data_IF_308898757897
#
_entry.id   IF_308898757897
#
_cell.length_a   1.000
_cell.length_b   1.000
_cell.length_c   1.000
_cell.angle_alpha   90.00
_cell.angle_beta   90.00
_cell.angle_gamma   90.00
#
_symmetry.space_group_name_H-M   'P 1'
#
loop_
_entity.id
_entity.type
_entity.pdbx_description
1 polymer ?
#
# COMPACT_ATOMS: atom_id res chain seq x y z
N UNK A 1 19.05 -8.37 -13.88
CA UNK A 1 19.70 -9.65 -13.11
C UNK A 1 18.55 -10.72 -12.45
N UNK A 2 16.89 -10.39 -12.14
CA UNK A 2 16.24 -10.91 -11.36
C UNK A 2 15.71 -11.90 -12.83
N UNK A 3 16.08 -11.85 -13.91
CA UNK A 3 15.13 -12.17 -15.33
C UNK A 3 16.23 -13.54 -15.10
N UNK A 4 17.42 -13.38 -14.98
CA UNK A 4 18.08 -14.36 -14.99
C UNK A 4 18.48 -15.76 -13.88
N UNK A 5 17.66 -15.09 -12.76
CA UNK A 5 17.34 -16.28 -12.07
C UNK A 5 15.97 -16.69 -12.14
N UNK A 6 15.45 -16.52 -12.71
CA UNK A 6 13.57 -16.68 -13.14
C UNK A 6 12.86 -15.96 -11.98
N UNK A 7 13.71 -14.66 -11.45
CA UNK A 7 12.74 -14.59 -10.07
C UNK A 7 12.06 -13.28 -10.57
N UNK A 8 10.88 -13.59 -9.61
CA UNK A 8 9.77 -12.06 -9.64
C UNK A 8 10.14 -10.87 -8.80
N UNK A 9 10.43 -9.76 -8.97
CA UNK A 9 10.57 -8.91 -7.87
C UNK A 9 9.22 -7.28 -8.46
N UNK A 10 9.03 -7.00 -6.87
CA UNK A 10 8.33 -6.48 -7.51
C UNK A 10 7.89 -5.31 -6.08
N UNK A 11 7.14 -4.20 -6.21
CA UNK A 11 7.27 -3.12 -4.88
C UNK A 11 5.35 -2.31 -4.76
N UNK A 12 5.54 -2.31 -3.34
CA UNK A 12 3.49 -1.55 -3.53
C UNK A 12 3.75 -0.56 -2.50
N UNK A 13 3.22 0.09 -2.04
CA UNK A 13 2.64 0.98 -1.06
C UNK A 13 1.48 1.14 -0.58
N UNK A 14 1.21 0.66 0.84
CA UNK A 14 0.25 0.63 1.28
C UNK A 14 0.03 2.38 2.14
N UNK A 15 -1.30 2.62 3.10
CA UNK A 15 -1.47 3.39 4.01
C UNK A 15 -0.40 3.86 4.88
N UNK A 16 0.59 2.81 5.28
CA UNK A 16 1.31 2.53 6.69
C UNK A 16 2.67 1.78 6.08
N UNK A 17 2.78 1.10 5.07
CA UNK A 17 4.12 0.84 5.15
C UNK A 17 4.69 0.78 3.09
N UNK A 18 5.49 0.67 2.82
CA UNK A 18 6.22 0.29 1.40
C UNK A 18 6.76 -1.35 1.85
N UNK A 19 6.34 -2.17 0.40
CA UNK A 19 6.69 -3.86 0.84
C UNK A 19 7.72 -3.48 -0.54
N UNK A 20 8.62 -4.21 -0.38
CA UNK A 20 9.80 -4.51 -1.48
C UNK A 20 9.77 -6.22 -1.40
N UNK A 21 9.34 -7.11 -2.27
CA UNK A 21 9.49 -8.33 -2.33
C UNK A 21 10.01 -8.69 -3.57
N UNK A 22 10.87 -10.40 -3.68
CA UNK A 22 10.66 -11.05 -4.67
C UNK A 22 10.42 -12.11 -4.52
N UNK A 23 10.47 -12.80 -5.55
CA UNK A 23 9.87 -14.17 -5.10
C UNK A 23 10.81 -15.01 -5.92
N UNK A 24 11.71 -16.37 -5.91
CA UNK A 24 12.45 -16.82 -6.43
C UNK A 24 11.95 -18.75 -6.19
N UNK A 25 12.90 -19.52 -7.28
CA UNK A 25 13.09 -21.00 -6.60
C UNK A 25 13.91 -20.94 -5.17
N UNK A 26 13.79 -21.83 -4.67
CA UNK A 26 14.55 -22.18 -3.38
C UNK A 26 16.17 -22.31 -3.34
N UNK A 27 16.36 -22.60 -4.54
CA UNK A 27 17.79 -22.84 -5.05
C UNK A 27 18.70 -21.04 -5.67
N UNK A 28 17.83 -20.68 -5.54
CA UNK A 28 18.42 -18.81 -5.87
C UNK A 28 17.75 -17.93 -5.10
N UNK A 29 17.07 -18.38 -3.81
CA UNK A 29 16.90 -17.67 -2.90
C UNK A 29 17.64 -16.58 -1.73
N UNK A 30 18.86 -17.12 -2.18
CA UNK A 30 20.10 -15.92 -1.48
C UNK A 30 20.25 -14.86 -2.57
N UNK A 31 20.91 -14.90 -3.40
CA UNK A 31 20.94 -14.60 -4.77
C UNK A 31 19.77 -13.43 -5.10
N UNK A 32 18.41 -13.42 -5.11
CA UNK A 32 16.99 -13.15 -5.03
C UNK A 32 16.96 -12.04 -4.34
N UNK A 33 17.36 -12.30 -2.92
CA UNK A 33 17.49 -11.42 -1.50
C UNK A 33 19.02 -10.87 -1.39
N UNK A 34 20.05 -10.63 -1.99
CA UNK A 34 21.37 -9.89 -2.44
C UNK A 34 20.85 -8.97 -3.20
N UNK A 35 19.91 -9.63 -4.28
CA UNK A 35 19.75 -8.46 -5.48
C UNK A 35 18.48 -7.11 -4.68
N UNK A 36 17.33 -8.18 -4.05
CA UNK A 36 16.42 -6.98 -3.12
C UNK A 36 17.26 -6.02 -2.38
N UNK A 37 18.06 -7.04 -1.40
CA UNK A 37 19.13 -5.92 -0.91
C UNK A 37 19.28 -5.05 -1.30
N UNK A 38 20.38 -4.83 -2.82
CA UNK A 38 21.01 -3.89 -3.18
C UNK A 38 20.19 -3.09 -3.57
N UNK A 39 19.38 -3.60 -4.72
CA UNK A 39 18.19 -2.11 -4.68
C UNK A 39 17.31 -1.56 -3.39
N UNK A 40 17.60 -1.81 -2.33
CA UNK A 40 17.08 -1.26 -1.51
C UNK A 40 17.90 -0.40 -0.07
N UNK A 41 19.64 -1.31 -0.21
CA UNK A 41 19.84 -0.05 0.64
C UNK A 41 21.13 0.44 -0.53
N UNK A 42 21.10 0.73 -1.75
CA UNK A 42 22.20 1.52 -2.59
C UNK A 42 21.45 1.90 -3.92
N UNK A 43 19.76 2.50 -3.67
CA UNK A 43 19.30 2.90 -4.35
C UNK A 43 20.12 4.80 -4.75
N UNK A 44 20.61 4.66 -6.22
CA UNK A 44 21.08 6.14 -6.53
C UNK A 44 20.37 7.49 -7.50
N UNK A 45 19.07 7.13 -7.50
CA UNK A 45 18.16 8.06 -7.98
C UNK A 45 18.70 8.90 -9.24
N UNK A 46 19.02 8.18 -10.06
CA UNK A 46 19.66 8.66 -11.57
C UNK A 46 18.58 9.74 -12.29
N UNK A 47 19.30 10.88 -12.49
CA UNK A 47 18.34 12.09 -12.71
C UNK A 47 17.61 11.94 -14.33
N UNK A 48 17.70 10.89 -15.48
CA UNK A 48 17.18 10.63 -16.37
C UNK A 48 15.98 9.71 -15.97
N UNK A 49 16.51 8.63 -15.08
CA UNK A 49 15.43 7.31 -14.63
C UNK A 49 14.15 8.65 -13.79
N UNK A 50 14.96 8.82 -13.17
CA UNK A 50 13.76 10.05 -12.03
C UNK A 50 12.52 10.69 -12.87
N UNK A 51 13.39 11.43 -13.87
CA UNK A 51 12.34 11.63 -14.48
C UNK A 51 11.28 11.50 -15.78
N UNK A 52 12.02 10.16 -16.16
CA UNK A 52 11.02 9.05 -16.66
C UNK A 52 9.82 8.48 -15.58
N UNK A 53 10.37 8.27 -14.35
CA UNK A 53 9.59 7.98 -13.64
C UNK A 53 8.30 8.38 -13.12
N UNK A 54 9.03 9.99 -12.77
CA UNK A 54 8.59 11.06 -12.50
C UNK A 54 6.67 11.18 -13.31
N UNK A 55 6.84 10.88 -14.87
CA UNK A 55 6.27 10.96 -15.95
C UNK A 55 5.26 9.15 -16.05
N UNK A 56 5.58 8.63 -15.52
CA UNK A 56 5.19 7.36 -15.21
C UNK A 56 3.82 7.57 -13.58
N UNK A 57 4.23 8.15 -12.76
CA UNK A 57 3.79 8.36 -11.41
C UNK A 57 2.60 9.54 -11.46
N UNK A 58 2.94 10.17 -12.47
CA UNK A 58 2.27 11.48 -12.87
C UNK A 58 1.00 10.65 -13.92
N UNK A 59 0.90 10.00 -15.07
CA UNK A 59 0.10 8.98 -15.54
C UNK A 59 -0.78 8.45 -14.69
N UNK A 60 -0.12 7.64 -13.60
CA UNK A 60 -0.53 7.00 -12.41
C UNK A 60 -1.24 7.78 -11.89
N UNK A 61 -1.37 8.97 -11.26
CA UNK A 61 -2.23 9.91 -11.22
C UNK A 61 -3.31 10.24 -11.63
N UNK A 62 -3.36 10.45 -13.17
CA UNK A 62 -4.38 10.76 -13.46
C UNK A 62 -5.07 9.64 -14.14
N UNK A 63 -4.85 8.07 -14.17
CA UNK A 63 -5.53 6.90 -14.00
C UNK A 63 -6.61 6.65 -13.21
N UNK A 64 -5.64 7.33 -11.67
CA UNK A 64 -6.41 7.27 -10.43
C UNK A 64 -7.76 8.44 -10.46
N UNK A 65 -7.43 9.28 -10.71
CA UNK A 65 -8.68 10.46 -10.92
C UNK A 65 -9.78 10.27 -12.11
N UNK A 66 -9.16 9.32 -13.35
CA UNK A 66 -10.00 8.98 -14.19
C UNK A 66 -10.80 7.78 -13.27
N UNK A 67 -10.62 6.79 -12.99
CA UNK A 67 -10.77 5.82 -12.16
C UNK A 67 -12.55 6.26 -11.29
N UNK A 68 -13.55 6.45 -11.79
CA UNK A 68 -15.16 6.63 -10.62
C UNK A 68 -14.88 5.79 -9.15
N UNK A 69 -14.17 4.86 -9.27
CA UNK A 69 -14.22 3.66 -7.80
C UNK A 69 -12.92 4.36 -7.16
N UNK A 70 -11.83 4.51 -7.74
CA UNK A 70 -10.79 4.71 -6.65
C UNK A 70 -10.81 5.84 -6.15
N UNK A 71 -11.42 7.40 -7.46
CA UNK A 71 -11.69 8.29 -6.40
C UNK A 71 -12.46 8.48 -5.66
N UNK A 72 -13.97 7.44 -5.98
CA UNK A 72 -14.85 7.18 -4.50
C UNK A 72 -14.33 6.79 -3.59
N UNK A 73 -13.35 5.88 -3.36
CA UNK A 73 -12.69 5.12 -1.97
C UNK A 73 -11.49 6.11 -1.52
N UNK A 74 -10.94 6.92 -2.01
CA UNK A 74 -10.05 8.52 -1.85
C UNK A 74 -10.74 9.37 -1.33
N UNK A 75 -12.39 9.85 -2.02
CA UNK A 75 -12.95 10.90 -1.04
C UNK A 75 -13.46 10.34 0.21
N UNK A 76 -13.48 8.82 0.15
CA UNK A 76 -14.39 8.22 1.98
C UNK A 76 -12.88 8.19 2.09
N UNK A 77 -11.91 7.77 2.06
CA UNK A 77 -10.67 7.95 3.31
C UNK A 77 -10.50 9.59 3.72
N UNK A 78 -10.74 10.08 2.70
CA UNK A 78 -10.47 11.85 3.10
C UNK A 78 -11.75 12.38 4.16
N UNK A 79 -13.01 11.51 3.58
CA UNK A 79 -14.57 12.08 4.41
C UNK A 79 -14.11 11.66 6.01
N UNK A 80 -13.53 10.35 5.87
CA UNK A 80 -13.20 9.64 7.19
C UNK A 80 -12.00 10.00 7.72
N UNK A 81 -11.16 10.31 7.72
CA UNK A 81 -9.44 10.89 8.30
C UNK A 81 -9.34 12.22 8.15
N UNK A 82 -9.93 13.15 7.40
CA UNK A 82 -9.58 14.75 6.59
C UNK A 82 -8.20 13.79 5.83
N UNK A 83 -7.68 15.79 5.62
CA UNK A 83 -6.62 15.41 4.94
C UNK A 83 -5.06 14.93 5.78
N UNK A 84 -4.71 14.00 6.19
CA UNK A 84 -3.82 13.79 7.03
C UNK A 84 -3.91 12.14 7.00
N UNK A 85 -2.65 11.41 7.63
CA UNK A 85 -2.48 10.12 7.65
C UNK A 85 -2.92 9.50 6.60
N UNK A 86 -4.47 8.23 6.57
CA UNK A 86 -4.88 7.48 6.29
C UNK A 86 -5.88 8.50 5.42
N UNK A 87 -6.37 9.29 5.80
CA UNK A 87 -7.34 10.32 4.61
C UNK A 87 -6.28 11.22 3.55
N UNK A 88 -4.84 10.76 3.66
CA UNK A 88 -4.26 11.00 1.87
C UNK A 88 -4.17 10.07 0.89
N UNK A 89 -4.55 10.75 -0.40
CA UNK A 89 -3.97 9.90 -1.07
C UNK A 89 -2.54 9.04 -1.45
N UNK A 90 -2.32 8.17 -1.95
CA UNK A 90 -0.74 7.43 -1.42
C UNK A 90 -0.35 7.94 -2.72
N UNK A 91 -0.49 7.94 -3.97
CA UNK A 91 0.05 9.12 -4.85
C UNK A 91 0.03 10.14 -4.68
N UNK A 92 -0.33 10.64 -3.69
CA UNK A 92 0.05 12.38 -3.22
C UNK A 92 -0.58 13.32 -4.49
N UNK A 93 -0.54 14.61 -4.53
CA UNK A 93 -0.51 15.35 -5.58
C UNK A 93 0.33 15.56 -6.48
N UNK A 94 0.04 15.21 -7.99
CA UNK A 94 1.16 15.71 -8.98
C UNK A 94 2.10 16.62 -8.76
N UNK A 95 1.99 18.23 -8.27
CA UNK A 95 2.55 19.10 -8.42
C UNK A 95 3.63 18.78 -6.56
N UNK A 96 3.72 17.94 -6.52
CA UNK A 96 4.83 17.02 -5.15
C UNK A 96 5.55 16.44 -6.23
N UNK A 97 5.05 15.30 -6.87
CA UNK A 97 6.01 14.54 -7.87
C UNK A 97 6.81 15.30 -8.64
N UNK A 98 6.40 16.52 -9.11
CA UNK A 98 6.99 17.25 -10.74
C UNK A 98 8.32 17.88 -9.21
N UNK A 99 7.77 18.30 -8.16
CA UNK A 99 8.98 18.89 -8.01
C UNK A 99 9.92 18.47 -6.86
N UNK A 100 10.05 17.27 -6.72
CA UNK A 100 10.99 16.56 -6.42
C UNK A 100 12.03 16.51 -6.83
N UNK A 101 13.55 16.37 -5.70
CA UNK A 101 14.98 16.26 -6.24
C UNK A 101 15.26 14.76 -5.96
N UNK A 102 16.36 14.46 -6.65
CA UNK A 102 17.35 13.47 -6.15
C UNK A 102 17.54 13.48 -4.50
N UNK A 103 18.36 14.84 -4.28
CA UNK A 103 18.16 15.16 -3.08
C UNK A 103 16.95 14.90 -2.10
N UNK A 104 15.73 15.21 -2.35
CA UNK A 104 14.69 15.18 -1.59
C UNK A 104 14.57 13.35 -0.99
N UNK A 105 14.59 12.76 -2.73
CA UNK A 105 14.63 11.64 -1.95
C UNK A 105 15.21 10.77 -1.08
N UNK A 106 17.24 11.28 -1.80
CA UNK A 106 17.91 10.76 -0.73
C UNK A 106 17.47 10.82 1.18
N UNK A 107 17.21 12.18 0.94
CA UNK A 107 17.80 12.54 2.57
C UNK A 107 16.33 11.80 3.13
N UNK A 108 15.26 11.77 2.28
CA UNK A 108 13.85 10.97 2.56
C UNK A 108 14.41 9.44 3.07
N UNK A 109 15.01 8.79 2.08
CA UNK A 109 15.79 7.54 2.75
C UNK A 109 16.45 7.35 3.55
N UNK A 110 17.57 8.39 3.80
CA UNK A 110 18.60 7.95 4.80
C UNK A 110 18.08 8.42 6.06
N UNK A 111 16.72 9.39 6.33
CA UNK A 111 16.06 9.54 7.48
C UNK A 111 15.25 8.32 7.65
N UNK A 112 14.74 7.56 7.02
CA UNK A 112 13.05 6.57 7.39
C UNK A 112 13.82 5.43 7.02
N UNK A 113 14.67 5.06 6.24
CA UNK A 113 15.17 3.82 6.02
C UNK A 113 16.14 3.28 6.95
N UNK A 114 15.92 3.04 7.89
CA UNK A 114 16.60 2.88 9.43
C UNK A 114 16.42 1.46 10.07
N UNK A 115 17.30 0.72 10.47
CA UNK A 115 16.76 -0.50 11.41
C UNK A 115 15.60 -0.59 11.99
N UNK A 116 14.74 0.44 13.09
CA UNK A 116 14.17 0.65 13.24
C UNK A 116 12.96 0.41 12.98
N UNK A 117 12.56 0.70 11.61
CA UNK A 117 11.97 1.30 10.56
C UNK A 117 11.77 -0.03 9.70
N UNK A 118 12.25 -1.28 9.70
CA UNK A 118 12.32 -2.22 8.88
C UNK A 118 12.04 -3.42 9.64
N UNK A 119 11.22 -3.88 8.61
CA UNK A 119 11.32 -5.71 9.00
C UNK A 119 11.22 -6.61 7.42
N UNK A 120 12.39 -7.31 8.00
CA UNK A 120 12.68 -8.77 6.66
C UNK A 120 12.05 -9.78 7.01
N UNK A 121 11.03 -10.44 6.26
CA UNK A 121 10.76 -11.77 6.21
C UNK A 121 10.82 -12.31 5.07
N UNK A 122 11.07 -13.59 5.63
CA UNK A 122 11.00 -14.99 4.76
C UNK A 122 9.75 -15.82 4.66
N UNK A 123 9.59 -16.55 3.62
CA UNK A 123 8.50 -17.40 3.23
C UNK A 123 8.74 -18.58 2.55
N UNK A 124 9.00 -19.53 2.63
CA UNK A 124 9.07 -21.07 1.61
C UNK A 124 10.13 -21.70 2.37
N UNK A 125 10.50 -21.85 1.84
CA UNK A 125 11.36 -23.73 1.74
C UNK A 125 12.60 -23.06 2.01
N UNK A 126 12.99 -22.10 2.97
CA UNK A 126 14.82 -21.72 3.50
C UNK A 126 15.17 -21.98 5.11
N UNK A 127 16.16 -22.74 5.14
CA UNK A 127 16.51 -22.26 6.59
C UNK A 127 16.51 -21.40 7.45
N UNK A 128 16.09 -21.45 8.83
CA UNK A 128 16.07 -20.21 9.54
C UNK A 128 17.22 -19.62 10.07
N UNK A 129 18.53 -20.19 9.81
CA UNK A 129 19.59 -20.14 10.25
C UNK A 129 20.23 -19.75 9.24
N UNK A 130 20.18 -20.01 7.85
CA UNK A 130 20.52 -18.81 6.65
C UNK A 130 19.70 -17.73 6.07
N UNK A 131 18.43 -17.90 6.83
CA UNK A 131 17.68 -16.47 6.52
C UNK A 131 17.59 -15.64 7.24
N UNK A 132 18.19 -15.77 8.66
CA UNK A 132 18.85 -14.96 9.83
C UNK A 132 20.36 -14.37 9.43
N UNK A 133 21.07 -15.63 8.73
CA UNK A 133 22.29 -15.16 8.41
C UNK A 133 22.40 -14.10 7.22
N UNK A 134 21.48 -14.00 6.05
CA UNK A 134 21.47 -13.08 5.11
C UNK A 134 20.91 -12.08 5.36
N UNK A 135 19.71 -11.90 6.39
CA UNK A 135 19.31 -10.46 6.78
C UNK A 135 20.01 -10.08 7.92
N UNK A 136 21.07 -10.32 8.20
CA UNK A 136 22.28 -10.07 9.01
C UNK A 136 23.42 -9.42 8.44
N UNK A 137 23.81 -10.47 7.37
CA UNK A 137 24.94 -10.22 6.59
C UNK A 137 24.51 -8.86 5.54
N UNK A 138 23.67 -8.59 4.91
CA UNK A 138 23.06 -7.28 4.31
C UNK A 138 22.43 -5.95 5.35
N UNK A 139 21.80 -6.48 6.26
CA UNK A 139 21.30 -5.52 6.79
C UNK A 139 21.54 -5.30 8.73
N UNK A 140 22.29 -6.30 9.34
CA UNK A 140 23.10 -5.97 10.20
C UNK A 140 23.68 -4.70 10.07
N UNK A 141 24.84 -4.55 9.39
CA UNK A 141 25.45 -2.95 9.60
C UNK A 141 24.78 -1.79 8.86
N UNK A 142 23.74 -1.60 8.98
CA UNK A 142 22.82 -0.39 8.72
C UNK A 142 22.82 0.51 9.97
N UNK A 143 23.03 1.85 9.72
CA UNK A 143 23.30 2.92 10.89
C UNK A 143 21.96 3.23 11.33
N UNK A 144 21.76 3.10 12.97
CA UNK A 144 20.37 3.59 13.39
C UNK A 144 20.40 5.09 13.30
N UNK A 145 19.22 5.58 12.58
CA UNK A 145 18.72 7.40 12.47
C UNK A 145 17.90 7.38 14.47
N UNK A 146 17.88 8.70 14.43
CA UNK A 146 17.19 9.47 15.87
C UNK A 146 15.55 9.23 14.84
N UNK A 147 14.67 8.64 13.68
CA UNK A 147 13.83 8.36 13.50
C UNK A 147 12.59 7.99 14.33
N UNK A 148 11.82 8.40 14.87
CA UNK A 148 10.86 7.88 15.59
C UNK A 148 9.52 7.95 15.06
N UNK A 149 8.72 7.56 14.33
CA UNK A 149 7.62 7.85 13.76
C UNK A 149 6.39 7.62 15.00
N UNK A 150 6.10 8.44 15.74
CA UNK A 150 4.84 8.17 17.20
C UNK A 150 3.90 7.90 16.05
N UNK A 151 3.28 7.29 15.98
CA UNK A 151 1.76 6.67 15.48
C UNK A 151 0.80 7.89 16.41
N UNK A 152 0.41 9.36 15.74
CA UNK A 152 -1.15 9.46 15.72
C UNK A 152 -1.82 8.67 15.83
N UNK A 153 -2.60 8.95 17.08
CA UNK A 153 -4.00 8.43 17.19
C UNK A 153 -5.07 8.79 16.12
N UNK A 154 -5.97 7.59 15.44
CA UNK A 154 -6.51 7.55 14.19
C UNK A 154 -7.95 8.19 14.63
N UNK A 155 -7.76 9.62 14.78
CA UNK A 155 -9.18 10.32 14.89
C UNK A 155 -10.39 10.02 13.80
N UNK A 156 -11.22 9.78 13.72
CA UNK A 156 -12.49 9.51 12.80
C UNK A 156 -13.49 10.29 12.67
N UNK A 157 -13.85 10.94 11.33
CA UNK A 157 -15.03 12.52 11.66
C UNK A 157 -15.86 11.37 10.87
N UNK A 158 -17.32 12.45 11.24
CA UNK A 158 -18.97 12.04 10.12
C UNK A 158 -18.17 13.07 9.24
N UNK A 159 -18.26 12.50 7.80
CA UNK A 159 -18.62 13.70 6.86
C UNK A 159 -19.14 13.06 5.03
N UNK A 160 -19.52 13.91 4.79
CA UNK A 160 -19.89 13.30 2.96
C UNK A 160 -19.27 14.58 2.33
N UNK A 161 -18.33 13.29 0.98
CA UNK A 161 -17.42 14.45 0.03
C UNK A 161 -18.53 13.97 -1.08
N UNK A 162 -18.21 14.51 -1.84
CA UNK A 162 -19.26 14.91 -3.54
C UNK A 162 -18.23 14.77 -4.52
N UNK A 163 -17.72 14.32 -5.32
CA UNK A 163 -17.18 14.77 -7.04
C UNK A 163 -18.52 14.78 -7.86
N UNK A 164 -18.44 15.65 -8.62
CA UNK A 164 -19.12 15.23 -9.96
C UNK A 164 -18.34 15.03 -10.95
N UNK A 165 -19.02 14.04 -12.00
CA UNK A 165 -17.86 14.23 -12.99
C UNK A 165 -18.68 13.58 -14.48
N UNK A 166 -18.89 13.84 -15.67
CA UNK A 166 -19.04 13.75 -16.68
C UNK A 166 -19.58 12.13 -17.28
N UNK A 167 -19.72 11.62 -16.17
CA UNK A 167 -19.85 9.44 -16.46
C UNK A 167 -21.40 8.93 -16.06
N UNK A 168 -21.43 7.95 -17.00
CA UNK A 168 -23.02 7.26 -16.68
C UNK A 168 -23.35 6.60 -15.52
N UNK A 169 -22.46 6.13 -14.56
CA UNK A 169 -22.71 5.65 -13.64
C UNK A 169 -22.36 6.33 -12.17
N UNK A 170 -22.98 6.26 -10.97
CA UNK A 170 -23.11 6.56 -10.18
C UNK A 170 -22.28 5.71 -8.54
N UNK A 171 -21.13 6.10 -8.51
CA UNK A 171 -20.36 5.48 -7.66
C UNK A 171 -20.34 5.98 -6.28
N UNK A 172 -20.76 5.03 -5.41
CA UNK A 172 -20.84 5.91 -4.14
C UNK A 172 -20.30 4.99 -2.68
N UNK A 173 -19.49 5.16 -1.59
CA UNK A 173 -18.98 4.10 -0.78
C UNK A 173 -19.46 4.70 0.40
N UNK A 174 -19.43 4.12 1.53
CA UNK A 174 -20.19 4.42 2.86
C UNK A 174 -19.30 3.68 3.89
N UNK A 175 -18.27 4.05 4.79
CA UNK A 175 -17.32 4.05 5.69
C UNK A 175 -17.65 4.01 6.77
N UNK A 176 -17.16 3.21 7.77
CA UNK A 176 -17.65 2.83 9.36
C UNK A 176 -16.15 2.64 10.27
N UNK A 177 -16.14 3.69 11.41
CA UNK A 177 -14.94 2.94 11.93
C UNK A 177 -15.51 1.72 13.14
N UNK A 178 -13.84 0.78 12.51
CA UNK A 178 -13.92 -0.69 13.26
C UNK A 178 -13.02 -0.79 14.15
N UNK A 179 -12.58 -2.29 14.41
CA UNK A 179 -11.55 -2.47 15.45
C UNK A 179 -10.50 -2.55 14.88
N UNK A 180 -9.17 -1.95 15.24
CA UNK A 180 -8.28 -2.13 14.91
C UNK A 180 -7.45 -3.45 14.64
N UNK A 181 -6.33 -3.55 14.03
CA UNK A 181 -5.85 -4.63 13.36
C UNK A 181 -5.48 -6.15 14.64
N UNK A 182 -4.93 -5.12 15.89
CA UNK A 182 -4.53 -6.36 16.73
C UNK A 182 -5.69 -6.72 17.94
N UNK A 183 -7.41 -5.84 17.40
CA UNK A 183 -7.66 -6.33 18.51
C UNK A 183 -8.53 -7.57 18.50
N UNK A 184 -9.18 -8.38 20.13
CA UNK A 184 -9.42 -9.94 19.57
C UNK A 184 -10.64 -9.62 18.47
N UNK A 185 -12.15 -8.49 18.92
CA UNK A 185 -12.96 -8.64 17.97
C UNK A 185 -12.52 -8.62 16.56
N UNK A 186 -11.62 -8.58 16.28
CA UNK A 186 -11.14 -8.31 14.22
C UNK A 186 -11.72 -9.88 13.87
N UNK A 187 -11.87 -10.90 14.57
CA UNK A 187 -12.68 -12.02 13.63
C UNK A 187 -14.14 -12.10 13.24
N UNK A 188 -14.72 -11.66 14.36
CA UNK A 188 -15.98 -11.24 14.30
C UNK A 188 -16.34 -10.08 13.01
N UNK A 189 -15.60 -9.21 13.09
CA UNK A 189 -15.98 -8.60 12.05
C UNK A 189 -15.65 -8.61 10.69
N UNK A 190 -14.43 -9.46 10.62
CA UNK A 190 -14.51 -9.93 9.35
C UNK A 190 -15.26 -11.03 8.74
N UNK A 191 -16.06 -11.85 9.65
CA UNK A 191 -16.85 -12.65 9.23
C UNK A 191 -18.29 -11.90 9.08
N UNK A 192 -18.80 -10.94 9.80
CA UNK A 192 -19.70 -10.03 9.59
C UNK A 192 -19.84 -9.20 8.31
N UNK A 193 -18.53 -8.94 7.72
CA UNK A 193 -18.22 -8.33 6.30
C UNK A 193 -18.14 -9.36 5.45
N UNK A 194 -17.85 -10.73 5.52
CA UNK A 194 -18.02 -11.55 4.62
C UNK A 194 -19.60 -11.79 4.61
N UNK A 195 -20.65 -12.14 5.58
CA UNK A 195 -21.98 -11.95 5.55
C UNK A 195 -22.72 -10.78 4.69
N UNK A 196 -22.06 -9.64 4.76
CA UNK A 196 -22.42 -7.98 4.38
C UNK A 196 -22.63 -8.06 3.24
N UNK A 197 -21.21 -8.79 2.67
CA UNK A 197 -20.56 -7.79 1.56
C UNK A 197 -19.59 -9.11 0.70
N UNK A 198 -18.74 -9.68 1.60
CA UNK A 198 -17.68 -10.40 1.33
C UNK A 198 -17.64 -11.57 -0.12
N UNK A 199 -19.03 -11.62 -0.90
CA UNK A 199 -19.15 -12.31 -2.05
C UNK A 199 -20.72 -12.73 -2.67
N UNK A 200 -20.76 -13.39 -3.61
CA UNK A 200 -21.96 -13.47 -4.62
C UNK A 200 -23.31 -13.97 -3.25
N UNK A 201 -23.03 -14.75 -2.69
CA UNK A 201 -23.95 -14.95 -1.26
C UNK A 201 -24.53 -14.41 -0.15
N UNK A 202 -23.54 -13.36 -0.26
CA UNK A 202 -23.40 -11.81 0.61
C UNK A 202 -25.13 -11.21 0.61
N UNK A 203 -25.36 -10.71 1.55
CA UNK A 203 -26.55 -9.52 1.56
C UNK A 203 -26.86 -8.43 1.09
N UNK A 204 -26.01 -7.44 0.88
CA UNK A 204 -25.60 -6.64 -0.52
C UNK A 204 -25.87 -7.41 -1.72
N UNK A 205 -25.52 -8.32 -2.32
CA UNK A 205 -25.26 -8.77 -3.27
C UNK A 205 -26.12 -9.46 -3.78
N UNK A 206 -27.46 -10.23 -3.06
CA UNK A 206 -28.21 -10.66 -3.24
C UNK A 206 -29.57 -9.57 -3.71
N UNK A 207 -29.27 -8.64 -2.40
CA UNK A 207 -30.87 -7.79 -2.67
C UNK A 207 -30.19 -6.74 -3.57
N UNK A 208 -29.01 -6.09 -3.54
CA UNK A 208 -29.19 -4.99 -4.61
C UNK A 208 -29.02 -5.41 -5.95
N UNK A 209 -28.04 -6.32 -6.02
CA UNK A 209 -27.81 -6.55 -7.68
C UNK A 209 -28.54 -7.55 -7.84
N UNK A 210 -29.20 -8.81 -7.14
CA UNK A 210 -30.00 -9.88 -7.48
C UNK A 210 -31.50 -9.67 -7.32
N UNK A 211 -32.02 -9.23 -6.17
CA UNK A 211 -32.95 -8.47 -6.27
C UNK A 211 -33.77 -7.32 -6.96
N UNK A 212 -32.80 -6.23 -6.22
CA UNK A 212 -33.49 -5.05 -7.35
C UNK A 212 -32.63 -4.56 -8.40
N UNK A 213 -31.52 -5.13 -9.07
CA UNK A 213 -30.91 -4.89 -10.28
C UNK A 213 -30.58 -3.85 -10.57
N UNK A 214 -30.51 -2.92 -9.13
CA UNK A 214 -29.63 -1.26 -8.88
C UNK A 214 -27.93 -1.55 -9.41
N UNK A 215 -27.17 -2.21 -9.20
CA UNK A 215 -25.73 -2.09 -8.92
C UNK A 215 -25.36 -3.38 -9.74
N UNK A 216 -24.38 -3.32 -10.70
CA UNK A 216 -23.69 -4.24 -11.34
C UNK A 216 -22.46 -5.15 -10.15
N UNK A 217 -21.93 -4.07 -9.52
CA UNK A 217 -20.82 -4.60 -8.57
C UNK A 217 -21.33 -3.45 -7.33
N UNK A 218 -21.30 -4.76 -6.29
CA UNK A 218 -21.44 -4.10 -4.75
C UNK A 218 -20.97 -4.98 -3.77
N UNK A 219 -20.16 -4.45 -2.43
CA UNK A 219 -19.32 -5.38 -2.10
C UNK A 219 -18.69 -4.31 -0.75
N UNK A 220 -18.47 -5.58 0.28
CA UNK A 220 -18.14 -4.61 1.71
C UNK A 220 -16.65 -5.34 1.55
N UNK A 221 -15.61 -4.57 2.51
CA UNK A 221 -14.48 -4.97 2.68
C UNK A 221 -13.90 -4.31 4.07
N UNK A 222 -13.02 -5.16 4.99
CA UNK A 222 -12.48 -4.00 6.08
C UNK A 222 -10.90 -3.93 6.17
N UNK A 223 -10.32 -2.42 5.87
CA UNK A 223 -8.99 -2.41 6.32
C UNK A 223 -8.77 -2.10 7.62
N UNK A 224 -7.91 -2.82 8.22
CA UNK A 224 -7.03 -2.69 9.69
C UNK A 224 -5.80 -2.14 9.12
N UNK A 225 -5.53 -1.16 10.37
CA UNK A 225 -4.28 -0.21 10.42
C UNK A 225 -3.98 -0.35 11.82
#
# INVERSE_FOLDING_TARGET
AFDALGAQVNAFTGKDMTCYYSKSTSDHAAEAFALLADLFLNACFPEEEMKREKGVVLEEIHMDEDSPEDLCLDLLSRAMFGNRGYGRNILGPAKNVEGFTREDLSAYRKERYCPDNIVVAFAGCIDVNEALDLAERYFGGMERTDFCERRKEVVTSAGNLFRKKPIEQAHFAIGFPTVAREDAGRPAVQVMNAVLGGGMSSRLFKKVREELGLAYSVYSYCSHY
#
